data_IF_678571135967
#
_entry.id   IF_678571135967
#
_cell.length_a   1.000
_cell.length_b   1.000
_cell.length_c   1.000
_cell.angle_alpha   90.00
_cell.angle_beta   90.00
_cell.angle_gamma   90.00
#
_symmetry.space_group_name_H-M   'P 1'
#
loop_
_entity.id
_entity.type
_entity.pdbx_description
1 polymer ?
#
# COMPACT_ATOMS: atom_id res chain seq x y z
N UNK A 1 12.30 -22.77 -81.61
CA UNK A 1 12.94 -22.73 -80.60
C UNK A 1 12.32 -21.85 -79.52
N UNK A 2 11.68 -22.81 -78.30
CA UNK A 2 10.43 -22.21 -77.79
C UNK A 2 11.53 -21.81 -76.80
N UNK A 3 12.09 -20.66 -76.26
CA UNK A 3 12.46 -20.60 -74.56
C UNK A 3 11.41 -20.57 -73.70
N UNK A 4 12.00 -21.74 -73.08
CA UNK A 4 11.27 -22.28 -71.20
C UNK A 4 12.22 -20.98 -70.60
N UNK A 5 10.93 -20.14 -69.98
CA UNK A 5 11.32 -19.09 -69.28
C UNK A 5 10.82 -20.33 -67.51
N UNK A 6 11.94 -20.68 -67.51
CA UNK A 6 11.89 -20.82 -65.34
C UNK A 6 11.83 -19.87 -64.93
N UNK A 7 10.42 -19.68 -64.39
CA UNK A 7 10.69 -18.59 -63.15
C UNK A 7 10.49 -18.90 -61.77
N UNK A 8 12.04 -19.01 -60.75
CA UNK A 8 11.94 -19.05 -59.86
C UNK A 8 11.00 -19.21 -58.79
N UNK A 9 10.42 -20.24 -58.24
CA UNK A 9 9.26 -20.16 -57.50
C UNK A 9 10.11 -19.60 -56.05
N UNK A 10 10.43 -18.70 -55.85
CA UNK A 10 11.11 -18.36 -54.38
C UNK A 10 9.72 -18.18 -53.54
N UNK A 11 10.48 -19.11 -52.78
CA UNK A 11 9.32 -19.47 -51.67
C UNK A 11 9.16 -18.72 -50.79
N UNK A 12 8.36 -17.69 -50.87
CA UNK A 12 8.25 -16.59 -49.46
C UNK A 12 7.32 -17.18 -48.35
N UNK A 13 7.79 -17.72 -47.57
CA UNK A 13 7.87 -18.51 -46.71
C UNK A 13 7.65 -17.18 -45.66
N UNK A 14 6.24 -16.56 -45.82
CA UNK A 14 6.32 -15.59 -44.85
C UNK A 14 5.69 -16.27 -43.75
N UNK A 15 6.72 -15.91 -42.73
CA UNK A 15 6.90 -16.39 -41.38
C UNK A 15 5.64 -15.36 -40.65
N UNK A 16 4.39 -16.29 -40.62
CA UNK A 16 2.85 -15.24 -40.18
C UNK A 16 3.62 -15.93 -38.38
N UNK A 17 4.22 -14.96 -37.93
CA UNK A 17 4.03 -14.03 -36.85
C UNK A 17 2.71 -14.25 -36.17
N UNK A 18 1.97 -15.28 -35.76
CA UNK A 18 0.95 -15.19 -35.20
C UNK A 18 0.90 -14.72 -34.06
N UNK A 19 0.23 -13.79 -33.71
CA UNK A 19 -0.04 -12.85 -32.80
C UNK A 19 -0.04 -13.95 -31.59
N UNK A 20 0.89 -14.45 -31.16
CA UNK A 20 1.14 -15.33 -29.82
C UNK A 20 1.21 -14.55 -28.65
N UNK A 21 0.11 -14.82 -27.83
CA UNK A 21 0.17 -14.45 -26.29
C UNK A 21 1.31 -15.12 -25.62
N UNK A 22 1.06 -15.13 -24.27
CA UNK A 22 2.40 -15.40 -23.49
C UNK A 22 1.64 -17.01 -23.52
N UNK A 23 3.10 -17.98 -23.81
CA UNK A 23 3.26 -19.67 -23.84
C UNK A 23 3.74 -20.18 -22.57
N UNK A 24 2.42 -20.48 -22.12
CA UNK A 24 3.24 -21.04 -20.47
C UNK A 24 3.52 -22.78 -20.69
N UNK A 25 4.92 -22.93 -20.20
CA UNK A 25 5.43 -24.11 -20.22
C UNK A 25 4.35 -25.65 -19.22
N UNK A 26 4.58 -26.45 -20.13
CA UNK A 26 3.62 -27.30 -19.12
C UNK A 26 5.31 -29.01 -18.40
N UNK A 27 4.57 -28.97 -17.42
CA UNK A 27 5.68 -30.41 -16.67
C UNK A 27 5.57 -29.79 -15.38
N UNK A 28 6.26 -30.34 -14.56
CA UNK A 28 6.57 -30.12 -13.08
C UNK A 28 7.13 -28.95 -13.11
N UNK A 29 6.91 -28.27 -11.58
CA UNK A 29 7.56 -27.32 -10.81
C UNK A 29 8.95 -27.18 -11.15
N UNK A 30 9.65 -28.40 -10.66
CA UNK A 30 11.02 -28.87 -10.83
C UNK A 30 11.55 -29.00 -12.56
N UNK A 31 10.62 -29.18 -13.27
CA UNK A 31 10.73 -28.85 -14.71
C UNK A 31 11.42 -27.16 -14.97
N UNK A 32 9.93 -26.59 -14.59
CA UNK A 32 10.39 -25.30 -14.78
C UNK A 32 11.20 -24.51 -14.03
N UNK A 33 11.59 -24.84 -12.93
CA UNK A 33 13.02 -24.09 -12.35
C UNK A 33 13.80 -24.33 -12.92
N UNK A 34 14.60 -25.91 -13.49
CA UNK A 34 15.36 -26.33 -13.99
C UNK A 34 15.94 -25.35 -15.74
N UNK A 35 14.70 -25.42 -16.46
CA UNK A 35 14.35 -24.97 -17.82
C UNK A 35 14.82 -23.23 -17.34
N UNK A 36 14.66 -22.70 -15.92
CA UNK A 36 15.17 -21.11 -16.12
C UNK A 36 16.47 -20.92 -15.66
N UNK A 37 16.88 -21.78 -14.42
CA UNK A 37 18.53 -21.57 -14.96
C UNK A 37 19.21 -22.06 -15.82
N UNK A 38 18.50 -23.21 -16.82
CA UNK A 38 19.45 -23.27 -18.29
C UNK A 38 18.97 -21.72 -19.09
N UNK A 39 18.39 -21.37 -19.19
CA UNK A 39 18.08 -20.18 -20.12
C UNK A 39 18.15 -19.04 -18.81
N UNK A 40 18.88 -18.89 -17.42
CA UNK A 40 19.47 -17.85 -16.64
C UNK A 40 18.03 -16.65 -16.94
N UNK A 41 17.05 -16.90 -16.92
CA UNK A 41 16.12 -15.99 -16.54
C UNK A 41 14.98 -16.32 -15.24
N UNK A 42 14.10 -15.63 -14.91
CA UNK A 42 13.52 -15.60 -13.68
C UNK A 42 12.04 -16.66 -14.73
N UNK A 43 11.76 -17.57 -13.54
CA UNK A 43 9.78 -17.92 -13.84
C UNK A 43 8.67 -16.61 -13.41
N UNK A 44 7.78 -16.44 -14.22
CA UNK A 44 6.39 -15.95 -14.05
C UNK A 44 5.64 -16.82 -13.95
N UNK A 45 4.75 -16.92 -12.60
CA UNK A 45 3.98 -17.74 -12.62
C UNK A 45 2.70 -16.98 -12.53
N UNK A 46 1.43 -17.58 -12.92
CA UNK A 46 0.28 -17.05 -12.49
C UNK A 46 -0.57 -18.05 -11.92
N UNK A 47 -0.86 -17.34 -10.55
CA UNK A 47 -1.20 -18.52 -9.39
C UNK A 47 -3.14 -18.14 -9.47
N UNK A 48 -4.09 -18.85 -9.98
CA UNK A 48 -5.40 -18.80 -10.02
C UNK A 48 -6.29 -19.59 -8.99
N UNK A 49 -7.00 -19.69 -9.37
CA UNK A 49 -8.51 -20.72 -9.17
C UNK A 49 -9.32 -20.85 -9.90
N UNK A 50 -9.58 -22.32 -10.72
CA UNK A 50 -10.71 -22.27 -10.75
C UNK A 50 -12.47 -21.30 -11.65
N UNK A 51 -12.68 -20.84 -10.23
CA UNK A 51 -13.79 -20.21 -9.80
C UNK A 51 -13.30 -18.49 -10.49
N UNK A 52 -12.39 -18.25 -9.98
CA UNK A 52 -11.72 -16.69 -10.20
C UNK A 52 -11.89 -16.45 -11.39
N UNK A 53 -13.09 -14.93 -11.18
CA UNK A 53 -13.79 -14.34 -12.37
C UNK A 53 -12.35 -13.55 -12.84
N UNK A 54 -11.63 -12.68 -11.83
CA UNK A 54 -10.63 -12.19 -12.52
C UNK A 54 -9.75 -12.62 -12.92
N UNK A 55 -9.48 -13.71 -12.76
CA UNK A 55 -8.11 -14.79 -13.24
C UNK A 55 -8.89 -15.03 -14.77
N UNK A 56 -9.93 -15.51 -14.89
CA UNK A 56 -10.33 -15.93 -16.40
C UNK A 56 -10.22 -14.55 -17.34
N UNK A 57 -10.52 -13.57 -16.77
CA UNK A 57 -10.48 -12.03 -17.73
C UNK A 57 -9.21 -12.19 -18.28
N UNK A 58 -7.62 -12.31 -17.29
CA UNK A 58 -6.45 -11.99 -17.46
C UNK A 58 -6.32 -13.53 -18.63
N UNK A 59 -6.31 -14.36 -18.56
CA UNK A 59 -6.21 -15.60 -19.21
C UNK A 59 -6.68 -15.34 -20.29
N UNK A 60 -7.95 -14.69 -20.81
CA UNK A 60 -8.37 -14.50 -22.16
C UNK A 60 -8.29 -13.04 -22.61
N UNK A 61 -8.14 -12.29 -21.74
CA UNK A 61 -7.82 -10.62 -22.68
C UNK A 61 -6.34 -9.97 -22.39
N UNK A 62 -5.58 -10.50 -21.14
CA UNK A 62 -4.44 -10.43 -21.17
C UNK A 62 -3.16 -10.84 -21.47
N UNK A 63 -3.17 -12.08 -20.96
CA UNK A 63 -2.12 -13.25 -21.61
C UNK A 63 -2.46 -13.05 -23.06
N UNK A 64 -3.58 -13.81 -23.74
CA UNK A 64 -3.23 -13.80 -25.13
C UNK A 64 -2.75 -12.84 -25.91
N UNK A 65 -2.54 -11.37 -25.44
CA UNK A 65 -2.26 -10.24 -26.31
C UNK A 65 -0.73 -10.46 -26.60
N UNK A 66 -0.53 -10.05 -28.05
CA UNK A 66 0.64 -9.98 -28.71
C UNK A 66 1.93 -9.66 -27.83
N UNK A 67 1.50 -8.48 -27.69
CA UNK A 67 2.71 -7.54 -26.53
C UNK A 67 2.88 -8.18 -25.53
N UNK A 68 2.08 -8.87 -24.88
CA UNK A 68 2.49 -9.32 -23.28
C UNK A 68 2.83 -10.30 -23.47
N UNK A 69 2.96 -11.34 -25.36
CA UNK A 69 3.29 -12.43 -25.14
C UNK A 69 5.03 -12.58 -25.90
N UNK A 70 4.94 -11.28 -26.47
CA UNK A 70 6.91 -10.88 -27.12
C UNK A 70 7.72 -10.88 -26.00
N UNK A 71 7.39 -10.13 -24.77
CA UNK A 71 7.55 -9.15 -23.75
C UNK A 71 8.21 -10.79 -22.48
N UNK A 72 6.63 -11.21 -22.43
CA UNK A 72 6.84 -12.56 -21.42
C UNK A 72 8.08 -13.71 -21.83
N UNK A 73 7.61 -14.07 -23.03
CA UNK A 73 8.27 -15.24 -23.99
C UNK A 73 9.31 -15.23 -23.78
N UNK A 74 10.17 -13.63 -24.06
CA UNK A 74 11.62 -13.30 -24.34
C UNK A 74 12.35 -13.42 -22.82
N UNK A 75 11.32 -13.11 -22.22
CA UNK A 75 11.84 -12.53 -20.68
C UNK A 75 11.88 -13.39 -19.50
N UNK A 76 10.80 -14.34 -19.61
CA UNK A 76 10.38 -15.47 -18.67
C UNK A 76 10.42 -16.95 -18.84
N UNK A 77 10.42 -18.02 -18.03
CA UNK A 77 9.76 -18.99 -17.96
C UNK A 77 8.27 -19.06 -17.69
N UNK A 78 7.43 -18.67 -18.34
CA UNK A 78 5.65 -18.58 -18.08
C UNK A 78 5.08 -19.85 -17.27
N UNK A 79 4.62 -20.15 -16.20
CA UNK A 79 4.40 -21.20 -15.72
C UNK A 79 2.83 -20.53 -15.21
N UNK A 80 2.21 -21.81 -15.32
CA UNK A 80 0.48 -21.28 -14.42
C UNK A 80 0.05 -22.51 -13.43
N UNK A 81 -0.60 -22.25 -12.09
CA UNK A 81 -0.59 -23.13 -11.73
C UNK A 81 -2.28 -22.98 -10.78
N UNK A 82 -2.76 -24.13 -10.66
CA UNK A 82 -4.11 -23.86 -9.81
C UNK A 82 -3.80 -23.95 -8.54
N UNK A 83 -4.14 -22.98 -7.66
CA UNK A 83 -3.79 -22.97 -6.15
C UNK A 83 -4.25 -23.87 -5.46
N UNK A 84 -5.63 -24.91 -5.93
CA UNK A 84 -6.40 -25.60 -5.45
C UNK A 84 -6.00 -27.09 -6.23
N UNK A 85 -5.21 -27.09 -6.53
CA UNK A 85 -5.12 -28.52 -7.01
C UNK A 85 -3.38 -28.94 -7.51
N UNK A 86 -3.04 -30.31 -7.43
CA UNK A 86 -1.82 -30.63 -7.25
C UNK A 86 -0.10 -30.10 -6.64
N UNK A 87 0.29 -29.15 -7.83
CA UNK A 87 1.89 -28.31 -7.65
C UNK A 87 1.55 -27.13 -6.63
N UNK A 88 0.11 -26.38 -7.05
CA UNK A 88 -0.42 -25.10 -7.12
C UNK A 88 -0.42 -25.16 -5.49
N UNK A 89 -1.26 -26.06 -4.80
CA UNK A 89 -1.28 -25.80 -3.42
C UNK A 89 0.03 -25.63 -2.52
N UNK A 90 0.81 -26.53 -3.27
CA UNK A 90 2.55 -26.14 -2.22
C UNK A 90 2.72 -24.70 -2.54
N UNK A 91 3.06 -24.64 -3.83
CA UNK A 91 3.44 -23.22 -4.59
C UNK A 91 2.59 -21.62 -3.86
N UNK A 92 1.45 -21.88 -3.86
CA UNK A 92 0.63 -20.71 -3.18
C UNK A 92 0.62 -20.85 -1.83
N UNK A 93 1.00 -21.95 -1.31
CA UNK A 93 1.40 -22.03 0.59
C UNK A 93 2.99 -21.28 0.65
N UNK A 94 3.67 -21.91 -0.16
CA UNK A 94 5.19 -21.80 0.24
C UNK A 94 5.25 -20.11 -0.30
N UNK A 95 4.85 -19.30 -1.11
CA UNK A 95 4.69 -17.72 -1.57
C UNK A 95 3.27 -17.16 -0.47
N UNK A 96 2.53 -17.62 0.65
CA UNK A 96 1.81 -17.16 1.21
C UNK A 96 0.91 -16.40 0.59
N UNK A 97 -0.23 -16.80 -0.77
CA UNK A 97 -0.91 -16.60 -1.86
C UNK A 97 -2.12 -16.75 -0.99
N UNK A 98 -2.71 -15.22 -0.95
CA UNK A 98 -3.59 -15.24 0.20
C UNK A 98 -5.18 -14.61 -0.65
N UNK A 99 -5.02 -14.28 -2.07
CA UNK A 99 -6.02 -14.15 -3.20
C UNK A 99 -5.46 -13.98 -4.25
N UNK A 100 -6.82 -13.86 -5.28
CA UNK A 100 -6.37 -14.78 -6.91
C UNK A 100 -6.73 -13.54 -7.24
N UNK A 101 -6.04 -13.09 -8.57
CA UNK A 101 -5.08 -13.66 -9.65
C UNK A 101 -4.21 -13.12 -8.31
N UNK A 102 -2.86 -14.10 -8.47
CA UNK A 102 -1.82 -13.68 -7.91
C UNK A 102 -0.88 -14.15 -8.78
N UNK A 103 0.35 -12.96 -9.36
CA UNK A 103 1.09 -13.17 -9.94
C UNK A 103 2.73 -13.20 -9.32
N UNK A 104 3.34 -14.14 -8.98
CA UNK A 104 5.04 -14.24 -9.26
C UNK A 104 6.04 -14.59 -9.93
N UNK A 105 7.30 -14.06 -9.43
CA UNK A 105 7.98 -13.66 -10.35
C UNK A 105 9.15 -14.91 -9.41
N UNK A 106 10.04 -15.58 -9.61
CA UNK A 106 11.19 -16.20 -8.56
C UNK A 106 11.82 -16.86 -9.93
N UNK A 107 13.21 -17.09 -9.04
CA UNK A 107 14.65 -17.61 -9.64
C UNK A 107 14.55 -18.82 -9.93
N UNK A 108 15.12 -19.71 -10.65
CA UNK A 108 15.85 -20.95 -10.67
C UNK A 108 16.16 -21.63 -9.40
N UNK A 109 16.08 -21.27 -8.37
CA UNK A 109 16.40 -21.94 -7.18
C UNK A 109 15.01 -21.53 -6.37
N UNK A 110 14.26 -20.53 -6.62
CA UNK A 110 12.94 -21.19 -6.33
C UNK A 110 12.85 -19.69 -5.51
N UNK A 111 13.73 -18.67 -5.43
CA UNK A 111 13.16 -17.38 -4.72
C UNK A 111 12.70 -16.15 -4.97
N UNK A 112 11.91 -15.52 -4.39
CA UNK A 112 10.83 -14.55 -4.93
C UNK A 112 11.67 -13.26 -5.11
N UNK A 113 11.72 -13.23 -6.42
CA UNK A 113 12.10 -11.31 -7.01
C UNK A 113 10.83 -10.90 -6.56
N UNK A 114 9.81 -10.89 -7.07
CA UNK A 114 8.98 -10.03 -6.83
C UNK A 114 7.18 -10.49 -6.98
N UNK A 115 6.34 -10.05 -6.54
CA UNK A 115 5.08 -10.09 -6.86
C UNK A 115 3.95 -9.23 -7.10
N UNK A 116 2.92 -9.29 -7.89
CA UNK A 116 1.51 -8.45 -7.36
C UNK A 116 0.42 -9.45 -7.47
N UNK A 117 -0.69 -8.71 -7.00
CA UNK A 117 -2.21 -9.41 -6.63
C UNK A 117 -3.26 -8.80 -7.60
N UNK A 118 -4.11 -9.11 -8.45
CA UNK A 118 -4.99 -8.12 -8.65
C UNK A 118 -4.76 -8.33 -10.32
N UNK A 119 -6.28 -8.47 -10.59
CA UNK A 119 -6.16 -8.21 -12.05
C UNK A 119 -5.49 -6.82 -12.76
N UNK A 120 -4.67 -7.49 -14.07
CA UNK A 120 -3.81 -6.25 -14.71
C UNK A 120 -4.53 -5.68 -15.97
N UNK A 121 -4.22 -4.73 -16.27
CA UNK A 121 -4.06 -4.22 -17.98
C UNK A 121 -2.86 -4.79 -18.15
N UNK A 122 -2.67 -4.75 -19.98
CA UNK A 122 -1.41 -5.56 -20.51
C UNK A 122 -0.41 -4.56 -20.26
N UNK A 123 -0.54 -2.84 -20.18
CA UNK A 123 0.36 -2.18 -19.24
C UNK A 123 1.57 -2.08 -17.91
N UNK A 124 0.01 -2.57 -17.46
CA UNK A 124 0.81 -2.51 -15.68
C UNK A 124 1.08 -4.15 -15.50
N UNK A 125 0.75 -5.26 -16.31
CA UNK A 125 1.51 -6.38 -16.72
C UNK A 125 2.83 -6.36 -17.15
N UNK A 126 3.60 -5.61 -18.30
CA UNK A 126 4.68 -4.90 -18.85
C UNK A 126 5.34 -4.68 -17.83
N UNK A 127 4.92 -3.73 -17.27
CA UNK A 127 5.41 -2.52 -15.98
C UNK A 127 6.25 -3.87 -15.03
N UNK A 128 5.16 -4.19 -14.83
CA UNK A 128 5.35 -5.73 -13.05
C UNK A 128 6.54 -6.67 -13.74
N UNK A 129 6.32 -6.66 -15.29
CA UNK A 129 7.50 -7.97 -15.86
C UNK A 129 8.97 -7.21 -16.21
N UNK A 130 8.54 -5.70 -16.66
CA UNK A 130 9.98 -5.03 -16.47
C UNK A 130 11.02 -4.72 -15.09
N UNK A 131 10.02 -4.67 -14.11
CA UNK A 131 10.58 -4.35 -12.47
C UNK A 131 10.74 -6.16 -12.45
N UNK A 132 10.92 -7.06 -12.48
CA UNK A 132 10.85 -8.50 -12.07
C UNK A 132 12.37 -8.31 -12.97
N UNK A 133 12.10 -8.32 -14.29
CA UNK A 133 13.39 -8.11 -14.25
C UNK A 133 14.86 -7.65 -14.32
N UNK A 134 14.16 -6.54 -14.30
CA UNK A 134 15.15 -5.68 -12.81
C UNK A 134 15.79 -5.92 -11.71
N UNK A 135 14.80 -6.29 -11.28
CA UNK A 135 14.83 -7.21 -9.82
C UNK A 135 15.36 -8.23 -9.63
N UNK A 136 15.51 -9.00 -10.87
CA UNK A 136 16.44 -10.58 -10.79
C UNK A 136 17.93 -9.99 -11.21
N UNK A 137 18.34 -9.02 -12.08
CA UNK A 137 19.46 -8.78 -12.20
C UNK A 137 20.56 -8.11 -11.25
N UNK A 138 19.48 -7.19 -9.93
CA UNK A 138 20.31 -6.94 -8.67
C UNK A 138 20.13 -8.32 -8.05
N UNK A 139 19.96 -8.95 -7.95
CA UNK A 139 19.68 -9.79 -6.89
C UNK A 139 21.02 -10.02 -6.38
N UNK A 140 22.07 -10.74 -7.22
CA UNK A 140 22.87 -11.15 -7.09
C UNK A 140 24.13 -10.18 -6.28
N UNK A 141 24.18 -8.87 -6.26
CA UNK A 141 24.53 -7.48 -5.91
C UNK A 141 23.69 -7.75 -4.39
N UNK A 142 22.34 -7.58 -4.19
CA UNK A 142 22.32 -7.68 -3.15
C UNK A 142 22.03 -8.59 -1.69
N UNK A 143 22.04 -9.75 -2.48
CA UNK A 143 22.93 -11.22 -1.66
C UNK A 143 24.10 -11.11 -1.35
N UNK A 144 25.21 -10.61 -2.14
CA UNK A 144 26.58 -10.31 -1.73
C UNK A 144 26.42 -8.67 -0.53
N UNK A 145 25.79 -7.72 -0.95
CA UNK A 145 25.64 -7.00 -0.23
C UNK A 145 25.17 -6.92 1.63
N UNK A 146 23.94 -8.13 1.56
CA UNK A 146 23.46 -8.81 2.80
C UNK A 146 24.34 -9.90 3.49
N UNK A 147 25.62 -10.41 2.25
CA UNK A 147 26.19 -11.01 3.25
C UNK A 147 27.27 -10.24 4.37
N UNK A 148 27.40 -9.03 3.27
CA UNK A 148 28.99 -8.50 4.09
C UNK A 148 27.77 -7.65 5.27
N UNK A 149 26.75 -7.07 5.23
CA UNK A 149 25.68 -6.79 6.05
C UNK A 149 25.89 -7.41 7.54
N UNK A 150 25.67 -8.93 7.09
CA UNK A 150 25.45 -9.40 8.44
C UNK A 150 26.97 -9.69 8.49
N UNK A 151 28.38 -9.78 7.85
CA UNK A 151 29.83 -9.65 8.47
C UNK A 151 29.88 -8.95 9.32
N UNK A 152 29.18 -7.79 9.42
CA UNK A 152 29.36 -6.29 10.34
C UNK A 152 29.85 -5.50 9.44
N UNK A 153 29.99 -5.21 8.46
CA UNK A 153 30.37 -4.21 7.49
C UNK A 153 28.80 -2.67 7.29
N UNK A 154 29.51 -2.08 7.73
CA UNK A 154 28.25 -1.05 8.49
C UNK A 154 29.00 0.76 8.01
N UNK A 155 30.08 0.71 7.70
CA UNK A 155 30.33 2.07 6.92
C UNK A 155 29.36 3.02 6.60
N UNK A 156 29.49 4.23 6.32
CA UNK A 156 28.02 5.39 5.64
C UNK A 156 28.17 4.94 4.48
N UNK A 157 29.57 4.67 3.98
CA UNK A 157 29.70 4.90 2.17
C UNK A 157 28.79 3.42 1.59
N UNK A 158 29.02 2.19 2.38
CA UNK A 158 28.45 0.68 2.41
C UNK A 158 27.08 0.90 2.56
N UNK A 159 26.46 1.68 3.59
CA UNK A 159 24.65 1.68 4.24
C UNK A 159 24.39 2.49 2.88
N UNK A 160 24.90 3.56 2.40
CA UNK A 160 24.46 4.07 1.52
C UNK A 160 24.06 3.75 0.35
N UNK A 161 24.95 2.94 -0.02
CA UNK A 161 24.85 1.72 -1.28
C UNK A 161 23.86 1.23 -1.02
N UNK A 162 23.99 0.16 -0.18
CA UNK A 162 23.23 -1.03 -0.06
C UNK A 162 21.56 -0.73 0.08
N UNK A 163 21.52 1.04 1.01
CA UNK A 163 19.59 0.72 1.13
C UNK A 163 19.23 1.91 -0.22
N UNK A 164 20.10 2.49 -1.11
CA UNK A 164 20.16 2.40 -2.53
C UNK A 164 19.34 1.37 -3.54
N UNK A 165 20.28 -0.06 -3.30
CA UNK A 165 20.42 -0.80 -4.03
C UNK A 165 18.84 -1.70 -3.45
N UNK A 166 18.69 -1.73 -2.19
CA UNK A 166 17.32 -2.52 -1.66
C UNK A 166 16.18 -1.35 -2.13
N UNK A 167 16.10 0.05 -1.84
CA UNK A 167 15.25 0.80 -2.49
C UNK A 167 14.91 0.21 -4.25
N UNK A 168 16.02 0.24 -4.88
CA UNK A 168 15.58 -0.09 -6.14
C UNK A 168 15.04 -1.44 -6.30
N UNK A 169 15.58 -2.46 -5.38
CA UNK A 169 14.98 -4.04 -5.53
C UNK A 169 13.37 -3.45 -5.07
N UNK A 170 12.70 -2.71 -4.32
CA UNK A 170 11.48 -2.50 -4.29
C UNK A 170 11.08 -2.63 -2.54
N UNK A 171 12.22 -2.85 -1.73
CA UNK A 171 12.48 -2.63 -0.46
C UNK A 171 11.98 -1.80 0.39
N UNK A 172 11.49 -1.52 1.14
CA UNK A 172 11.18 -0.44 2.40
C UNK A 172 12.14 -0.51 3.37
N UNK A 173 12.80 -0.01 4.27
CA UNK A 173 13.30 0.49 5.13
C UNK A 173 14.69 -1.07 6.12
N UNK A 174 13.95 -1.42 6.87
CA UNK A 174 14.66 -2.20 7.73
C UNK A 174 15.92 -1.46 8.51
N UNK A 175 16.68 -2.70 9.12
CA UNK A 175 17.53 -2.32 10.27
C UNK A 175 19.11 -1.39 9.28
N UNK A 176 19.52 -1.47 7.99
CA UNK A 176 20.26 -0.94 7.41
C UNK A 176 20.18 0.72 7.71
N UNK A 177 18.44 0.79 6.82
CA UNK A 177 18.39 2.24 7.14
C UNK A 177 18.49 2.83 8.05
N UNK A 178 17.75 2.55 9.69
CA UNK A 178 18.32 2.60 11.16
C UNK A 178 19.68 2.96 11.49
N UNK A 179 20.77 2.09 10.74
CA UNK A 179 22.12 2.10 11.10
C UNK A 179 22.46 3.16 10.31
N UNK A 180 22.23 3.59 9.19
CA UNK A 180 22.65 4.72 8.25
C UNK A 180 21.88 5.78 8.75
N UNK A 181 21.00 6.06 9.11
CA UNK A 181 20.42 7.86 9.53
C UNK A 181 20.99 8.05 10.80
N UNK A 182 21.43 6.89 11.76
CA UNK A 182 21.98 6.96 12.97
C UNK A 182 23.00 7.60 13.21
N UNK A 183 24.04 6.96 12.18
CA UNK A 183 25.16 7.77 11.47
C UNK A 183 25.51 9.42 10.86
N UNK A 184 24.17 9.42 10.00
CA UNK A 184 24.42 10.79 9.30
C UNK A 184 24.63 11.86 10.29
N UNK A 185 25.49 13.06 10.19
CA UNK A 185 25.20 13.85 11.14
C UNK A 185 24.18 14.92 10.77
N UNK A 186 23.47 15.74 11.91
CA UNK A 186 22.04 16.10 11.52
C UNK A 186 21.71 17.39 10.67
N UNK A 187 22.75 17.55 10.17
CA UNK A 187 22.75 18.59 8.84
C UNK A 187 22.05 17.67 7.27
N UNK A 188 22.80 16.73 7.40
CA UNK A 188 22.22 16.07 6.10
C UNK A 188 21.08 14.91 6.12
N UNK A 189 20.67 14.81 7.60
CA UNK A 189 19.20 14.28 7.93
C UNK A 189 17.92 15.50 7.42
N UNK A 190 18.53 16.43 7.16
CA UNK A 190 17.39 17.08 6.40
C UNK A 190 17.71 17.40 4.99
N UNK A 191 18.15 17.03 3.98
CA UNK A 191 18.78 16.80 3.23
C UNK A 191 17.56 16.22 2.57
N UNK A 192 16.81 16.66 0.98
CA UNK A 192 15.88 16.25 0.28
C UNK A 192 15.59 14.34 0.36
N UNK A 193 17.06 14.10 -0.25
CA UNK A 193 17.40 12.46 -0.46
C UNK A 193 17.12 11.63 1.13
N UNK A 194 17.95 12.22 2.07
CA UNK A 194 17.54 11.69 2.81
C UNK A 194 16.37 11.30 3.93
N UNK A 195 15.16 12.66 3.35
CA UNK A 195 13.72 12.49 4.15
C UNK A 195 12.85 11.64 3.00
N UNK A 196 13.58 11.27 1.98
CA UNK A 196 12.57 9.76 1.29
C UNK A 196 13.29 8.72 2.12
N UNK A 197 14.29 8.75 2.46
CA UNK A 197 14.52 7.68 3.64
C UNK A 197 13.40 7.22 5.04
N UNK A 198 13.97 8.82 5.39
CA UNK A 198 13.26 8.48 6.66
C UNK A 198 11.34 8.04 6.67
N UNK A 199 11.31 8.69 5.55
CA UNK A 199 9.65 7.96 5.19
C UNK A 199 9.49 7.22 5.38
N UNK A 200 10.87 6.00 4.72
CA UNK A 200 10.65 4.30 4.56
C UNK A 200 11.02 3.78 5.85
N UNK A 201 11.20 4.47 6.55
CA UNK A 201 11.57 4.23 8.16
C UNK A 201 10.79 2.30 8.31
N UNK A 202 11.10 1.70 8.81
CA UNK A 202 9.90 0.38 9.33
C UNK A 202 10.64 -0.44 10.48
N UNK A 203 11.53 -0.11 10.97
CA UNK A 203 12.00 -0.10 12.35
C UNK A 203 12.25 0.87 13.26
N UNK A 204 10.89 0.45 14.25
CA UNK A 204 10.92 1.31 15.51
C UNK A 204 12.44 1.67 16.38
N UNK A 205 12.93 2.99 16.06
CA UNK A 205 14.28 3.11 16.52
C UNK A 205 13.52 4.68 17.53
N UNK A 206 13.37 4.39 18.73
CA UNK A 206 12.98 5.78 19.98
C UNK A 206 14.35 6.96 19.12
N UNK A 207 15.50 6.31 19.97
CA UNK A 207 16.04 7.18 19.86
C UNK A 207 16.51 8.25 18.48
N UNK A 208 16.46 7.60 17.55
CA UNK A 208 16.45 8.00 15.97
C UNK A 208 15.61 9.37 15.87
N UNK A 209 14.08 8.64 16.39
CA UNK A 209 12.61 9.55 16.06
C UNK A 209 12.69 10.78 17.45
N UNK A 210 13.39 10.47 18.79
CA UNK A 210 13.57 11.63 18.84
C UNK A 210 14.10 12.53 18.94
N UNK A 211 15.55 12.03 18.13
CA UNK A 211 16.84 13.04 17.37
C UNK A 211 16.33 14.07 16.12
N UNK A 212 15.19 13.58 15.46
CA UNK A 212 14.72 13.79 14.25
C UNK A 212 13.99 14.91 14.68
N UNK A 213 12.84 14.74 15.80
CA UNK A 213 11.76 15.72 16.52
C UNK A 213 12.71 16.71 16.60
N UNK A 214 13.76 16.50 17.43
CA UNK A 214 14.66 17.75 18.18
C UNK A 214 15.48 18.33 16.95
N UNK A 215 15.67 18.13 15.51
CA UNK A 215 16.12 18.66 14.63
C UNK A 215 15.23 19.43 14.22
N UNK A 216 13.98 19.04 13.84
CA UNK A 216 12.79 19.47 14.04
C UNK A 216 12.35 21.04 14.86
N UNK A 217 12.06 20.43 15.80
CA UNK A 217 11.98 22.03 17.05
C UNK A 217 13.29 22.79 16.57
N UNK A 218 13.94 23.04 15.81
CA UNK A 218 15.40 23.98 15.89
C UNK A 218 14.70 25.08 14.43
N UNK A 219 14.12 23.80 13.75
CA UNK A 219 13.80 24.33 12.45
C UNK A 219 12.66 25.23 12.27
N UNK A 220 12.74 26.62 11.41
CA UNK A 220 12.10 27.37 10.72
C UNK A 220 10.74 26.70 10.29
N UNK A 221 9.19 26.81 10.43
CA UNK A 221 8.04 26.03 9.92
C UNK A 221 7.95 25.45 8.56
N UNK A 222 8.87 26.60 7.62
CA UNK A 222 8.62 26.54 6.38
C UNK A 222 9.89 25.45 5.65
N UNK A 223 10.83 25.23 6.30
CA UNK A 223 11.90 24.29 6.03
C UNK A 223 11.71 23.01 6.93
N UNK A 224 11.17 22.96 7.97
CA UNK A 224 10.57 21.82 8.61
C UNK A 224 9.45 21.19 8.32
N UNK A 225 8.43 21.75 7.60
CA UNK A 225 7.00 21.07 7.00
C UNK A 225 7.66 19.67 6.43
N UNK A 226 8.81 19.67 5.63
CA UNK A 226 8.83 18.49 4.72
C UNK A 226 9.87 17.29 5.86
N UNK A 227 10.64 17.78 6.73
CA UNK A 227 10.52 16.72 7.57
C UNK A 227 9.59 15.82 8.34
N UNK A 228 9.15 16.94 9.02
CA UNK A 228 7.48 16.84 9.78
C UNK A 228 6.69 15.72 8.89
N UNK A 229 6.14 16.38 7.56
CA UNK A 229 5.30 14.98 7.06
C UNK A 229 6.46 13.81 6.71
N UNK A 230 7.80 13.70 6.50
CA UNK A 230 8.48 12.62 6.65
C UNK A 230 8.52 11.59 7.83
N UNK A 231 8.50 12.29 8.85
CA UNK A 231 8.77 11.43 10.16
C UNK A 231 7.37 11.45 10.43
N UNK A 232 5.96 12.11 10.09
CA UNK A 232 4.55 11.40 10.42
C UNK A 232 4.61 10.16 9.57
N UNK A 233 4.73 10.25 8.17
CA UNK A 233 4.85 9.05 7.54
C UNK A 233 5.26 7.87 7.79
N UNK A 234 6.85 7.49 8.53
CA UNK A 234 7.32 6.95 8.99
C UNK A 234 6.46 6.30 10.53
N UNK A 235 5.94 7.06 11.32
CA UNK A 235 5.26 7.20 12.38
C UNK A 235 3.65 5.82 12.00
N UNK A 236 3.10 5.89 10.95
CA UNK A 236 1.96 5.30 10.17
C UNK A 236 1.89 3.56 10.10
N UNK A 237 3.10 3.63 9.97
CA UNK A 237 4.09 1.99 9.87
C UNK A 237 4.24 1.69 11.91
N UNK A 238 4.74 2.71 12.34
CA UNK A 238 5.48 2.19 14.05
C UNK A 238 3.88 2.21 14.45
N UNK A 239 2.87 3.32 14.54
CA UNK A 239 1.52 2.91 14.74
C UNK A 239 0.90 1.43 14.66
N UNK A 240 1.42 1.22 13.31
CA UNK A 240 0.33 -0.18 12.88
C UNK A 240 1.13 -1.33 13.54
N UNK A 241 2.40 -1.50 13.74
CA UNK A 241 3.26 -2.40 14.18
C UNK A 241 2.70 -2.33 15.80
N UNK A 242 2.99 -0.84 16.62
CA UNK A 242 2.44 -1.26 17.94
C UNK A 242 1.35 -1.92 18.49
N UNK A 243 0.45 -1.03 17.49
CA UNK A 243 -1.11 -1.42 17.30
C UNK A 243 -1.06 -3.18 17.64
N UNK A 244 -0.44 -3.64 16.39
CA UNK A 244 -0.96 -5.38 15.72
C UNK A 244 0.04 -6.11 17.26
N UNK A 245 0.93 -5.54 17.86
CA UNK A 245 1.99 -5.93 18.38
C UNK A 245 1.70 -6.17 20.07
N UNK A 246 0.56 -5.45 20.22
CA UNK A 246 0.26 -4.57 21.72
C UNK A 246 1.11 -4.36 22.51
N UNK A 247 1.89 -3.08 21.93
CA UNK A 247 3.03 -2.59 22.49
C UNK A 247 2.64 -1.49 23.03
N UNK A 248 1.99 -1.69 24.11
CA UNK A 248 1.66 -0.02 24.65
C UNK A 248 2.83 1.12 24.99
N UNK A 249 3.71 0.60 25.70
CA UNK A 249 4.70 1.44 26.03
C UNK A 249 5.10 2.31 25.10
N UNK A 250 5.20 1.41 23.69
CA UNK A 250 5.90 2.24 22.06
C UNK A 250 5.03 3.12 21.87
N UNK A 251 3.62 2.22 21.73
CA UNK A 251 2.52 2.94 21.66
C UNK A 251 2.28 4.35 22.05
N UNK A 252 2.05 4.71 23.26
CA UNK A 252 2.09 5.79 24.04
C UNK A 252 3.14 6.48 23.74
N UNK A 253 4.72 5.94 23.76
CA UNK A 253 5.53 7.07 23.24
C UNK A 253 5.23 7.73 21.83
N UNK A 254 4.94 7.03 20.83
CA UNK A 254 4.60 7.60 19.27
C UNK A 254 3.25 8.26 19.34
N UNK A 255 2.53 8.21 20.37
CA UNK A 255 1.23 9.44 20.60
C UNK A 255 1.84 10.69 21.42
N UNK A 256 3.00 10.63 22.01
CA UNK A 256 3.66 11.83 22.30
C UNK A 256 4.52 12.21 21.45
N UNK A 257 5.19 12.04 20.63
CA UNK A 257 5.85 12.19 19.39
C UNK A 257 4.72 12.96 18.32
N UNK A 258 3.46 12.02 18.23
CA UNK A 258 2.98 12.35 17.52
C UNK A 258 1.90 14.18 17.63
N UNK A 259 1.94 14.05 19.12
CA UNK A 259 1.35 15.59 19.24
C UNK A 259 2.11 16.57 19.24
N UNK A 260 3.79 16.35 19.68
CA UNK A 260 4.84 17.39 18.67
C UNK A 260 4.71 17.86 17.68
N UNK A 261 4.63 16.60 16.84
CA UNK A 261 4.75 16.92 15.18
C UNK A 261 3.29 17.81 14.73
N UNK A 262 2.45 17.34 15.50
CA UNK A 262 0.87 18.29 15.27
C UNK A 262 1.28 19.64 15.79
N UNK A 263 1.48 19.69 17.24
CA UNK A 263 1.77 21.42 17.16
C UNK A 263 3.12 21.93 16.65
N UNK A 264 3.86 21.46 15.96
CA UNK A 264 5.01 21.83 14.76
C UNK A 264 3.90 22.41 13.54
N UNK A 265 2.96 21.68 13.29
CA UNK A 265 2.26 21.91 12.28
C UNK A 265 0.58 21.11 12.36
N UNK A 266 -0.17 22.00 12.99
CA UNK A 266 -1.84 21.48 12.72
C UNK A 266 -2.14 21.07 11.53
N UNK A 267 -1.63 21.26 10.45
CA UNK A 267 -2.58 20.49 9.28
C UNK A 267 -2.44 19.23 9.37
N UNK A 268 -1.67 18.51 10.08
CA UNK A 268 -1.33 17.56 10.29
C UNK A 268 -2.31 16.31 11.57
N UNK A 269 -3.09 17.32 11.98
CA UNK A 269 -4.60 16.84 12.59
C UNK A 269 -5.67 16.65 11.64
N UNK A 270 -5.53 16.08 10.63
CA UNK A 270 -6.77 15.71 9.83
C UNK A 270 -7.23 14.97 10.02
N UNK A 271 -9.01 15.15 10.34
CA UNK A 271 -9.92 14.92 11.10
C UNK A 271 -9.97 13.71 10.11
N UNK A 272 -9.25 12.86 9.62
CA UNK A 272 -9.64 11.29 8.85
C UNK A 272 -9.62 11.94 7.49
N UNK A 273 -9.50 13.04 6.68
CA UNK A 273 -9.21 13.49 5.29
C UNK A 273 -8.26 13.00 4.77
N UNK A 274 -6.62 13.43 5.18
CA UNK A 274 -5.50 12.72 4.93
C UNK A 274 -5.18 10.93 4.85
N UNK A 275 -6.10 10.56 5.99
CA UNK A 275 -5.89 9.10 6.02
C UNK A 275 -6.86 8.34 4.67
N UNK A 276 -8.19 9.00 4.63
CA UNK A 276 -8.56 8.25 3.72
C UNK A 276 -8.03 8.76 2.05
N UNK A 277 -7.06 9.74 2.00
CA UNK A 277 -6.61 9.82 0.68
C UNK A 277 -5.31 9.50 1.08
N UNK A 278 -4.33 8.23 1.14
CA UNK A 278 -3.44 7.50 1.59
C UNK A 278 -2.69 8.11 2.67
N UNK A 279 -3.00 8.74 3.04
CA UNK A 279 -2.05 9.60 4.30
C UNK A 279 -1.49 8.12 5.88
N UNK A 280 -2.21 7.34 4.98
CA UNK A 280 -2.25 6.41 6.62
C UNK A 280 -2.55 6.81 7.78
N UNK A 281 -2.39 5.92 8.67
CA UNK A 281 -3.17 5.59 10.21
C UNK A 281 -2.16 7.10 10.87
N UNK A 282 -1.20 7.67 11.09
CA UNK A 282 -0.64 8.96 11.45
C UNK A 282 -1.34 9.77 11.08
N UNK A 283 -2.06 10.29 10.14
CA UNK A 283 -3.05 11.71 9.90
C UNK A 283 -4.37 11.52 10.67
N UNK A 284 -4.82 9.82 11.65
CA UNK A 284 -6.02 10.22 12.53
C UNK A 284 -5.36 11.14 13.60
N UNK A 285 -6.85 12.09 13.88
CA UNK A 285 -7.04 12.20 15.88
C UNK A 285 -6.01 11.70 16.21
N UNK A 286 -5.22 11.75 17.02
CA UNK A 286 -4.20 11.41 18.47
C UNK A 286 -5.44 10.66 19.19
N UNK A 287 -6.20 11.36 19.88
CA UNK A 287 -7.76 10.47 20.34
C UNK A 287 -8.26 9.36 19.72
N UNK A 288 -8.43 8.77 18.28
CA UNK A 288 -8.90 8.02 17.38
C UNK A 288 -7.60 6.81 17.21
N UNK A 289 -7.16 7.34 17.36
CA UNK A 289 -6.04 6.53 17.20
C UNK A 289 -5.67 5.56 18.77
N UNK A 290 -5.93 6.36 20.02
CA UNK A 290 -6.01 5.82 21.03
C UNK A 290 -7.13 4.82 21.72
N UNK A 291 -7.92 5.58 21.13
CA UNK A 291 -9.58 4.69 21.09
C UNK A 291 -9.15 3.41 20.41
N UNK A 292 -9.39 3.25 19.14
CA UNK A 292 -8.83 1.83 18.23
C UNK A 292 -7.49 0.97 19.33
N UNK A 293 -6.76 1.71 19.35
CA UNK A 293 -5.68 0.70 20.43
C UNK A 293 -6.08 0.76 21.66
N UNK A 294 -6.71 0.95 22.32
CA UNK A 294 -7.50 0.39 23.66
C UNK A 294 -8.65 -0.34 23.75
N UNK A 295 -9.33 -0.22 22.43
CA UNK A 295 -10.41 -1.17 22.41
C UNK A 295 -9.64 -2.74 21.53
N UNK A 296 -9.15 -2.66 20.69
CA UNK A 296 -8.40 -3.42 20.05
C UNK A 296 -7.62 -4.57 20.93
N UNK A 297 -6.89 -4.26 22.19
CA UNK A 297 -6.01 -4.63 23.39
C UNK A 297 -6.98 -4.68 24.60
N UNK A 298 -8.12 -4.29 24.87
CA UNK A 298 -8.94 -4.30 26.29
C UNK A 298 -8.37 -4.09 27.25
N UNK A 299 -7.78 -2.28 26.84
CA UNK A 299 -7.34 -1.61 27.86
C UNK A 299 -8.61 -0.49 28.47
N UNK A 300 -9.80 -1.00 28.85
CA UNK A 300 -10.52 -0.51 29.07
C UNK A 300 -10.89 0.65 30.09
N UNK A 301 -9.99 0.95 31.14
CA UNK A 301 -9.78 1.89 31.97
C UNK A 301 -9.06 3.10 31.14
N UNK A 302 -8.03 2.96 29.83
CA UNK A 302 -7.46 3.93 29.28
C UNK A 302 -8.57 4.53 28.05
N UNK A 303 -9.64 3.39 27.66
CA UNK A 303 -10.15 3.71 26.25
C UNK A 303 -11.24 4.68 26.97
N UNK A 304 -11.53 4.30 28.06
CA UNK A 304 -12.79 5.36 28.65
C UNK A 304 -12.40 6.80 29.33
N UNK A 305 -11.23 7.49 29.46
CA UNK A 305 -10.50 8.09 29.67
C UNK A 305 -9.78 9.17 28.54
N UNK A 306 -9.98 8.10 27.34
CA UNK A 306 -10.04 9.35 25.85
C UNK A 306 -11.65 9.13 25.14
N UNK A 307 -12.43 7.88 25.49
CA UNK A 307 -13.50 7.98 25.17
C UNK A 307 -14.70 9.04 25.24
N UNK A 308 -15.14 9.32 26.61
CA UNK A 308 -15.76 9.94 26.97
C UNK A 308 -15.52 11.77 26.78
N UNK A 309 -14.42 12.14 26.74
CA UNK A 309 -13.61 13.30 26.77
C UNK A 309 -13.92 13.95 25.24
N UNK A 310 -14.03 12.92 24.27
CA UNK A 310 -13.56 12.88 23.03
C UNK A 310 -15.13 13.18 22.54
N UNK A 311 -16.04 12.22 23.30
CA UNK A 311 -17.41 11.99 22.66
C UNK A 311 -18.14 13.69 23.24
N UNK A 312 -18.00 13.80 24.33
CA UNK A 312 -18.26 15.42 24.50
C UNK A 312 -18.25 16.65 23.66
N UNK A 313 -16.62 16.85 23.46
CA UNK A 313 -16.19 17.66 22.73
C UNK A 313 -16.80 17.70 20.78
N UNK A 314 -17.36 16.46 20.48
CA UNK A 314 -17.67 16.00 19.24
C UNK A 314 -18.66 16.55 18.98
N UNK A 315 -20.04 16.64 20.35
CA UNK A 315 -21.15 16.67 20.66
C UNK A 315 -21.45 17.73 20.56
N UNK A 316 -20.38 18.80 21.60
CA UNK A 316 -20.19 20.23 21.18
C UNK A 316 -19.55 20.87 20.22
N UNK A 317 -18.75 20.31 19.29
CA UNK A 317 -18.27 20.83 18.13
C UNK A 317 -19.31 20.21 16.91
N UNK A 318 -20.41 19.50 16.95
CA UNK A 318 -21.26 19.24 15.97
C UNK A 318 -22.78 19.31 16.55
N UNK A 319 -23.42 20.33 16.75
CA UNK A 319 -24.90 20.38 17.61
C UNK A 319 -25.72 20.08 16.51
N UNK A 320 -26.56 18.84 16.57
CA UNK A 320 -27.57 18.64 15.54
C UNK A 320 -27.99 19.18 14.97
N UNK A 321 -28.70 20.02 14.49
CA UNK A 321 -29.30 21.22 14.40
C UNK A 321 -28.38 22.19 13.25
N UNK A 322 -26.99 22.03 13.65
CA UNK A 322 -25.88 22.65 12.82
C UNK A 322 -25.45 21.32 11.28
N UNK A 323 -25.57 19.88 11.99
CA UNK A 323 -25.02 19.12 10.98
C UNK A 323 -26.67 19.23 9.61
N UNK A 324 -27.65 19.48 10.04
CA UNK A 324 -28.95 19.16 9.50
C UNK A 324 -28.72 20.16 8.30
N UNK A 325 -28.39 21.62 8.96
CA UNK A 325 -28.51 22.70 8.27
C UNK A 325 -27.48 22.72 7.31
N UNK A 326 -25.66 22.28 7.46
CA UNK A 326 -24.96 22.03 6.16
C UNK A 326 -25.39 21.23 5.48
N UNK A 327 -26.20 19.91 5.94
CA UNK A 327 -26.76 18.89 4.86
C UNK A 327 -27.76 19.79 3.86
N UNK A 328 -28.50 20.20 4.56
CA UNK A 328 -29.40 21.03 3.31
C UNK A 328 -29.00 22.19 2.52
N UNK A 329 -27.69 22.97 3.35
CA UNK A 329 -27.65 24.40 2.46
C UNK A 329 -26.57 23.54 1.22
N UNK A 330 -25.85 22.58 1.41
CA UNK A 330 -25.26 21.74 0.25
C UNK A 330 -25.53 21.70 -0.91
N UNK A 331 -27.02 20.54 -0.10
CA UNK A 331 -27.93 19.79 -1.28
C UNK A 331 -28.21 20.96 -2.16
N UNK A 332 -28.74 21.79 -1.39
CA UNK A 332 -29.62 23.07 -1.85
C UNK A 332 -28.74 24.13 -2.97
N UNK A 333 -27.42 24.13 -2.59
CA UNK A 333 -26.44 24.53 -3.53
C UNK A 333 -26.01 24.31 -5.23
N UNK A 334 -26.14 22.67 -4.92
CA UNK A 334 -26.16 22.08 -5.56
C UNK A 334 -27.35 21.73 -6.56
N UNK A 335 -28.05 21.78 -6.03
CA UNK A 335 -29.79 21.87 -6.79
C UNK A 335 -30.25 23.24 -7.71
N UNK A 336 -29.08 24.49 -7.01
CA UNK A 336 -29.57 25.47 -7.33
C UNK A 336 -28.72 25.80 -8.87
N UNK A 337 -27.20 25.38 -8.80
CA UNK A 337 -26.71 25.37 -9.80
C UNK A 337 -26.79 24.32 -10.73
N UNK A 338 -27.37 22.84 -10.92
CA UNK A 338 -28.17 22.20 -11.96
C UNK A 338 -29.49 23.09 -12.60
N UNK A 339 -30.08 24.18 -11.50
CA UNK A 339 -31.63 24.57 -12.48
C UNK A 339 -31.24 25.52 -13.31
N UNK A 340 -30.28 26.43 -12.92
CA UNK A 340 -29.38 27.95 -13.55
C UNK A 340 -29.51 27.44 -14.95
N UNK A 341 -29.77 27.97 -15.95
CA UNK A 341 -29.75 28.41 -17.66
C UNK A 341 -28.62 28.61 -17.77
N UNK A 342 -27.91 29.49 -16.97
CA UNK A 342 -26.41 30.37 -16.93
C UNK A 342 -25.13 29.13 -17.28
N UNK A 343 -25.49 27.91 -16.44
CA UNK A 343 -24.52 26.77 -16.74
C UNK A 343 -25.25 25.49 -17.82
N UNK A 344 -23.42 25.32 -18.78
CA UNK A 344 -23.99 24.90 -20.11
C UNK A 344 -24.05 23.22 -19.54
N UNK A 345 -24.35 22.55 -20.36
CA UNK A 345 -25.00 21.10 -20.18
C UNK A 345 -23.66 20.02 -19.67
N UNK A 346 -22.64 20.69 -20.20
CA UNK A 346 -21.58 19.71 -20.24
C UNK A 346 -20.66 20.23 -18.79
N UNK A 347 -20.93 21.23 -18.19
CA UNK A 347 -20.89 21.85 -16.95
C UNK A 347 -21.78 21.25 -16.17
N UNK A 348 -23.26 21.06 -16.18
CA UNK A 348 -24.13 20.27 -15.55
C UNK A 348 -23.39 18.88 -14.94
N UNK A 349 -22.98 18.67 -16.14
CA UNK A 349 -22.62 16.87 -15.81
C UNK A 349 -21.32 16.98 -15.19
N UNK A 350 -20.07 17.56 -15.24
CA UNK A 350 -19.41 17.87 -14.23
C UNK A 350 -19.55 18.23 -12.86
N UNK A 351 -21.02 18.94 -13.09
CA UNK A 351 -21.25 18.82 -11.20
C UNK A 351 -22.13 17.87 -10.92
N UNK A 352 -23.24 17.31 -11.66
CA UNK A 352 -23.51 16.10 -11.04
C UNK A 352 -22.46 15.23 -10.51
N UNK A 353 -21.48 14.75 -11.79
CA UNK A 353 -20.41 13.95 -11.21
C UNK A 353 -19.37 14.18 -9.67
N UNK A 354 -19.57 15.54 -9.94
CA UNK A 354 -18.31 16.53 -8.44
C UNK A 354 -19.58 16.10 -7.27
N UNK A 355 -20.87 16.36 -7.41
CA UNK A 355 -21.59 16.21 -6.48
C UNK A 355 -21.94 14.55 -6.31
N UNK A 356 -22.27 13.69 -7.09
CA UNK A 356 -21.66 12.20 -6.91
C UNK A 356 -21.22 11.95 -6.29
N UNK A 357 -19.40 12.59 -6.47
CA UNK A 357 -17.96 12.38 -5.92
C UNK A 357 -17.90 12.80 -4.47
N UNK A 358 -19.13 14.23 -4.11
CA UNK A 358 -18.72 14.71 -2.82
C UNK A 358 -19.68 14.40 -1.42
N UNK A 359 -21.02 13.89 -2.07
CA UNK A 359 -21.48 12.87 -1.69
C UNK A 359 -21.02 11.39 -1.06
N UNK A 360 -19.98 10.50 -2.32
CA UNK A 360 -19.14 9.80 -1.84
C UNK A 360 -18.41 9.85 -0.59
N UNK A 361 -17.91 11.19 -0.85
CA UNK A 361 -17.04 12.09 -0.06
C UNK A 361 -17.34 12.53 1.99
N UNK A 362 -18.08 13.28 1.40
CA UNK A 362 -18.73 13.94 2.59
C UNK A 362 -19.66 12.51 3.24
N UNK A 363 -20.46 11.24 2.53
CA UNK A 363 -20.62 10.53 3.47
C UNK A 363 -19.66 9.51 3.97
N UNK A 364 -18.19 9.83 3.55
CA UNK A 364 -16.97 8.85 4.18
C UNK A 364 -16.71 9.57 5.42
N UNK A 365 -16.52 10.96 4.95
CA UNK A 365 -16.64 11.75 6.15
C UNK A 365 -16.79 11.70 7.67
N UNK A 366 -18.36 11.72 6.77
CA UNK A 366 -19.42 11.18 8.55
C UNK A 366 -19.61 9.75 8.30
N UNK A 367 -19.54 8.79 7.81
CA UNK A 367 -19.28 7.81 8.12
C UNK A 367 -17.96 7.26 8.56
N UNK A 368 -16.70 7.76 8.63
CA UNK A 368 -15.40 7.61 9.34
C UNK A 368 -15.64 8.03 10.89
N UNK A 369 -16.36 9.25 11.22
CA UNK A 369 -16.41 9.73 11.83
C UNK A 369 -17.96 9.23 13.01
N UNK A 370 -18.45 8.54 12.08
CA UNK A 370 -19.87 7.99 12.96
C UNK A 370 -19.37 6.02 13.07
N UNK A 371 -18.55 5.75 12.16
CA UNK A 371 -18.35 4.58 12.12
C UNK A 371 -17.52 4.60 13.63
N UNK A 372 -16.57 5.26 13.62
CA UNK A 372 -15.57 5.63 14.88
C UNK A 372 -15.88 5.21 16.29
N UNK A 373 -17.13 6.26 16.24
CA UNK A 373 -17.97 6.80 17.37
C UNK A 373 -18.95 5.54 17.44
N UNK A 374 -19.41 4.79 16.51
CA UNK A 374 -20.12 4.03 16.48
C UNK A 374 -19.74 2.61 17.02
N UNK A 375 -18.71 2.38 16.74
CA UNK A 375 -17.42 1.35 17.38
C UNK A 375 -17.13 1.74 18.59
N UNK A 376 -16.83 2.41 19.05
CA UNK A 376 -16.60 3.28 20.52
C UNK A 376 -17.30 3.23 21.28
N UNK A 377 -18.61 3.60 21.09
CA UNK A 377 -20.19 3.82 21.72
C UNK A 377 -20.32 1.69 21.96
N UNK A 378 -20.62 1.43 20.82
CA UNK A 378 -20.78 -0.31 21.08
C UNK A 378 -19.91 -0.70 22.20
N UNK A 379 -18.77 -0.92 22.01
CA UNK A 379 -17.56 -1.00 23.50
C UNK A 379 -17.54 -0.53 24.52
N UNK A 380 -17.59 0.67 24.17
CA UNK A 380 -18.01 1.42 25.83
C UNK A 380 -18.97 0.61 26.25
N UNK A 381 -20.15 0.55 25.78
CA UNK A 381 -21.45 -0.66 26.24
C UNK A 381 -21.00 -1.93 26.22
N UNK A 382 -20.30 -2.45 25.67
CA UNK A 382 -20.14 -3.97 26.04
C UNK A 382 -19.33 -4.28 27.29
N UNK A 383 -18.58 -3.18 27.49
CA UNK A 383 -17.95 -3.36 28.47
C UNK A 383 -18.64 -2.96 29.86
N UNK A 384 -19.43 -2.22 30.04
CA UNK A 384 -20.33 -2.05 31.13
C UNK A 384 -21.98 -2.99 31.39
N UNK A 385 -22.32 -3.40 29.66
CA UNK A 385 -23.48 -4.54 29.95
C UNK A 385 -23.67 -5.63 31.21
N UNK A 386 -22.20 -6.01 31.17
CA UNK A 386 -23.08 -7.03 32.44
C UNK A 386 -23.35 -6.71 33.62
N UNK A 387 -23.54 -5.31 33.86
CA UNK A 387 -24.66 -4.71 35.39
C UNK A 387 -25.69 -4.29 34.70
N UNK A 388 -26.53 -4.32 33.33
CA UNK A 388 -27.79 -4.20 33.26
C UNK A 388 -28.29 -4.77 31.76
N UNK A 389 -28.88 -5.79 32.09
CA UNK A 389 -29.70 -6.43 30.91
C UNK A 389 -31.03 -5.58 31.02
N UNK A 390 -31.25 -4.80 32.25
CA UNK A 390 -32.51 -3.96 32.49
C UNK A 390 -32.52 -2.55 31.80
N UNK A 391 -30.92 -1.93 31.34
CA UNK A 391 -30.77 -0.66 30.66
C UNK A 391 -31.23 -0.77 29.46
N UNK A 392 -30.91 -2.22 28.48
CA UNK A 392 -31.14 -2.46 27.47
C UNK A 392 -32.15 -2.09 26.63
N UNK A 393 -33.51 -2.41 27.53
CA UNK A 393 -34.61 -2.04 27.40
C UNK A 393 -35.10 -0.90 27.47
N UNK A 394 -34.19 0.17 28.31
CA UNK A 394 -34.77 1.71 28.35
C UNK A 394 -34.16 2.60 26.78
N UNK A 395 -33.19 1.92 26.41
CA UNK A 395 -32.47 2.45 25.22
C UNK A 395 -33.21 1.67 23.77
N UNK A 396 -33.48 0.57 23.41
CA UNK A 396 -33.99 0.36 22.54
C UNK A 396 -36.04 0.88 22.12
N UNK A 397 -36.41 1.62 22.75
CA UNK A 397 -37.20 2.43 22.74
C UNK A 397 -37.25 3.69 22.55
#
# INVERSE_FOLDING_TARGET
MKRLILIPYMLVCALLVQAQGIVFNEGTWNDVLKLAKEKNCPVFIDVYTSWCGPCKKMAKEIFTQKEAGDYFNEHFVNYKVDAEKGEGVKIASQFNVSAYPTCLFVTGEGKLVSSFMGAQTVRSLLREGAKAVKNYSLLPQIEKMDAEYKSGKKDVAFLKEYCQARSEFGEKGGQPLNDLLNQLPDNELTLKENLTWIQNLTVYDLPLINRLVTILSGMDKKTGMQLNKAIMKAMSTFIAQSTEGNKKAEFEQLMTIKDKLIAFDPTNDDNGVGASMGGGMSYLASEQLKMSFYMRNKYNPEFEKVFLPYLQKKMEENPTDSLIARSDAEEKYYSDLLKSDTVSAEKKHDIEQSRSFMKLFSGVKNKLLSTTLYNAAGYYWDIHAPQSEQLKQQYIE
#
